data_IF_583752198476
#
_entry.id   IF_583752198476
#
_cell.length_a   1.000
_cell.length_b   1.000
_cell.length_c   1.000
_cell.angle_alpha   90.00
_cell.angle_beta   90.00
_cell.angle_gamma   90.00
#
_symmetry.space_group_name_H-M   'P 1'
#
loop_
_entity.id
_entity.type
_entity.pdbx_description
1 polymer ?
#
# COMPACT_ATOMS: atom_id res chain seq x y z
N UNK A 1 1.69 -15.66 0.61
CA UNK A 1 0.37 -15.51 1.54
C UNK A 1 -0.83 -15.03 0.96
N UNK A 2 -1.54 -15.65 1.18
CA UNK A 2 -3.38 -14.91 -0.45
C UNK A 2 -4.11 -13.93 0.46
N UNK A 3 -3.36 -12.67 0.51
CA UNK A 3 -4.49 -11.32 0.92
C UNK A 3 -5.76 -11.82 0.08
N UNK A 4 -6.68 -11.49 1.26
CA UNK A 4 -8.04 -11.20 0.83
C UNK A 4 -8.57 -10.01 0.35
N UNK A 5 -7.76 -9.53 -0.63
CA UNK A 5 -8.07 -8.05 -1.58
C UNK A 5 -9.79 -7.53 -1.71
N UNK A 6 -10.76 -7.22 -0.72
CA UNK A 6 -11.61 -6.97 -0.99
C UNK A 6 -11.85 -5.72 -1.00
N UNK A 7 -12.76 -5.21 -2.23
CA UNK A 7 -13.00 -3.92 -2.06
C UNK A 7 -14.26 -3.75 -1.58
N UNK A 8 -13.97 -2.82 -0.72
CA UNK A 8 -15.45 -1.90 0.17
C UNK A 8 -16.35 -1.11 -0.43
N UNK A 9 -15.99 -0.64 -1.90
CA UNK A 9 -16.81 0.10 -2.40
C UNK A 9 -15.81 1.60 -3.37
N UNK A 10 -16.55 2.24 -3.78
CA UNK A 10 -15.73 3.71 -3.91
C UNK A 10 -15.11 4.26 -3.21
N UNK A 11 -13.91 5.06 -3.16
CA UNK A 11 -13.58 5.56 -1.83
C UNK A 11 -13.88 7.11 -1.83
N UNK A 12 -15.15 7.66 -2.98
CA UNK A 12 -15.40 8.66 -2.48
C UNK A 12 -17.31 8.72 -2.91
N UNK A 13 -17.81 9.10 -2.70
CA UNK A 13 -19.35 9.34 -2.55
C UNK A 13 -19.91 11.00 -3.50
N UNK A 14 -18.95 11.51 -3.69
CA UNK A 14 -19.09 12.99 -4.41
C UNK A 14 -17.46 12.67 -5.74
N UNK A 15 -18.30 13.32 -6.74
CA UNK A 15 -17.03 13.14 -8.01
C UNK A 15 -16.00 14.81 -7.81
N UNK A 16 -14.90 14.42 -7.41
CA UNK A 16 -13.70 15.11 -7.23
C UNK A 16 -13.38 15.02 -8.46
N UNK A 17 -12.80 16.17 -9.04
CA UNK A 17 -11.90 16.31 -10.93
C UNK A 17 -10.89 16.76 -10.28
N UNK A 18 -9.81 15.89 -10.20
CA UNK A 18 -8.39 16.72 -10.20
C UNK A 18 -7.84 16.86 -11.46
N UNK A 19 -7.28 18.19 -11.25
CA UNK A 19 -6.15 19.10 -12.46
C UNK A 19 -5.11 18.89 -12.22
N UNK A 20 -4.66 18.71 -11.04
CA UNK A 20 -3.06 18.03 -10.15
C UNK A 20 -2.36 16.66 -10.93
N UNK A 21 -1.20 16.50 -11.06
CA UNK A 21 -0.71 15.18 -10.76
C UNK A 21 -1.64 13.75 -10.85
N UNK A 22 -1.33 13.14 -11.78
CA UNK A 22 -1.92 12.00 -11.95
C UNK A 22 -2.17 11.10 -11.05
N UNK A 23 -3.04 10.43 -10.00
CA UNK A 23 -3.10 9.58 -9.18
C UNK A 23 -1.82 8.06 -9.30
N UNK A 24 -1.84 7.62 -10.37
CA UNK A 24 -0.76 7.37 -10.80
C UNK A 24 0.52 7.26 -10.36
N UNK A 25 1.09 8.60 -10.70
CA UNK A 25 2.19 8.80 -10.12
C UNK A 25 2.50 8.76 -8.50
N UNK A 26 0.96 9.53 -7.85
CA UNK A 26 0.88 9.30 -6.47
C UNK A 26 1.20 7.49 -6.03
N UNK A 27 0.56 7.12 -6.39
CA UNK A 27 1.33 5.30 -6.51
C UNK A 27 2.37 4.76 -6.58
N UNK A 28 3.24 5.46 -7.64
CA UNK A 28 4.39 5.19 -7.69
C UNK A 28 5.02 5.71 -6.44
N UNK A 29 4.87 6.99 -6.06
CA UNK A 29 5.37 7.57 -4.86
C UNK A 29 6.07 6.91 -3.62
N UNK A 30 4.62 6.22 -3.60
CA UNK A 30 4.10 5.20 -2.33
C UNK A 30 4.80 4.68 -2.46
N UNK A 31 4.83 3.42 -3.90
CA UNK A 31 5.44 2.68 -3.82
C UNK A 31 6.91 2.49 -3.28
N UNK A 32 7.76 3.31 -3.69
CA UNK A 32 8.96 4.07 -3.28
C UNK A 32 9.14 4.03 -1.92
N UNK A 33 8.63 4.78 -1.33
CA UNK A 33 8.47 5.33 -0.26
C UNK A 33 8.29 3.80 1.10
N UNK A 34 7.44 2.82 0.44
CA UNK A 34 7.35 1.63 0.58
C UNK A 34 8.79 0.44 0.77
N UNK A 35 9.22 0.69 -0.48
CA UNK A 35 10.54 -0.23 -0.77
C UNK A 35 11.43 0.28 -0.34
N UNK A 36 12.04 1.67 -0.30
CA UNK A 36 13.01 2.51 0.84
C UNK A 36 13.01 1.86 2.46
N UNK A 37 11.81 1.96 2.78
CA UNK A 37 11.42 1.96 4.39
C UNK A 37 11.98 0.76 4.56
N UNK A 38 11.21 -0.16 3.67
CA UNK A 38 11.93 -1.87 3.68
C UNK A 38 13.53 -1.97 3.82
N UNK A 39 14.00 -1.32 2.73
CA UNK A 39 15.59 -1.59 2.41
C UNK A 39 16.30 -0.69 3.82
N UNK A 40 15.86 0.18 4.31
CA UNK A 40 16.14 0.65 5.36
C UNK A 40 15.89 -0.32 6.55
N UNK A 41 15.18 -0.94 6.68
CA UNK A 41 14.76 -2.12 7.85
C UNK A 41 15.71 -3.43 7.60
N UNK A 42 15.97 -3.49 6.46
CA UNK A 42 17.22 -4.71 6.26
C UNK A 42 18.58 -3.96 6.41
N UNK A 43 18.86 -2.95 6.35
CA UNK A 43 20.03 -2.58 6.09
C UNK A 43 20.07 -2.05 8.25
N UNK A 44 18.87 -1.88 8.99
CA UNK A 44 19.40 -2.18 10.19
C UNK A 44 18.19 -2.38 11.05
N UNK A 45 18.08 -3.69 11.08
CA UNK A 45 17.11 -4.31 11.63
C UNK A 45 17.34 -3.76 13.08
N UNK A 46 18.07 -3.07 13.64
CA UNK A 46 17.77 -2.43 15.24
C UNK A 46 16.73 -1.82 15.06
N UNK A 47 16.83 -0.88 14.13
CA UNK A 47 15.38 0.34 13.47
C UNK A 47 14.36 -0.49 12.92
N UNK A 48 13.90 -2.02 12.97
CA UNK A 48 12.65 -1.94 12.54
C UNK A 48 11.20 -1.99 13.07
N UNK A 49 11.81 -1.38 14.05
CA UNK A 49 10.46 -1.82 15.81
C UNK A 49 10.11 -0.16 15.50
N UNK A 50 11.10 0.95 14.93
CA UNK A 50 10.43 2.29 14.63
C UNK A 50 10.06 2.57 13.28
N UNK A 51 10.44 1.65 12.77
CA UNK A 51 10.15 1.97 10.68
C UNK A 51 9.00 0.90 11.22
N UNK A 52 8.40 0.36 11.66
CA UNK A 52 7.06 0.15 11.43
C UNK A 52 5.94 0.92 11.63
N UNK A 53 6.06 1.74 12.43
CA UNK A 53 4.99 3.08 12.68
C UNK A 53 5.25 4.10 11.14
N UNK A 54 6.23 3.98 10.62
CA UNK A 54 6.60 4.49 9.08
C UNK A 54 5.85 3.45 8.09
N UNK A 55 6.45 2.32 8.07
CA UNK A 55 5.54 1.40 7.25
C UNK A 55 4.00 1.77 7.42
N UNK A 56 3.37 1.60 8.45
CA UNK A 56 1.93 1.54 8.89
C UNK A 56 1.66 2.43 8.12
N UNK A 57 1.80 4.00 8.08
CA UNK A 57 1.47 5.25 7.67
C UNK A 57 1.22 5.29 6.05
N UNK A 58 2.36 4.90 5.36
CA UNK A 58 2.36 4.82 4.16
C UNK A 58 1.41 3.69 3.30
N UNK A 59 1.72 2.24 4.28
CA UNK A 59 0.68 1.32 3.57
C UNK A 59 -0.45 1.53 3.62
N UNK A 60 -0.60 1.98 4.62
CA UNK A 60 -2.52 2.76 4.66
C UNK A 60 -2.64 3.73 4.07
N UNK A 61 -1.83 4.67 3.62
CA UNK A 61 -2.06 5.40 2.26
C UNK A 61 -2.08 5.00 0.95
N UNK A 62 -1.20 3.87 0.47
CA UNK A 62 -1.02 3.45 -0.25
C UNK A 62 -2.51 2.74 -0.88
N UNK A 63 -2.85 1.83 0.56
CA UNK A 63 -3.96 0.99 0.42
C UNK A 63 -5.47 1.68 0.02
N UNK A 64 -5.27 2.66 0.77
CA UNK A 64 -6.28 3.70 0.84
C UNK A 64 -6.65 4.13 -0.97
N UNK A 65 -5.80 4.70 -1.39
CA UNK A 65 -5.76 5.16 -3.01
C UNK A 65 -6.10 4.16 -4.21
N UNK A 66 -6.02 2.64 -3.37
CA UNK A 66 -6.19 1.43 -4.59
C UNK A 66 -7.57 0.65 -3.59
N UNK A 67 -8.61 1.94 -3.22
CA UNK A 67 -9.77 0.83 -2.44
C UNK A 67 -9.49 -0.19 -1.87
N UNK A 68 -8.52 -0.61 -1.29
CA UNK A 68 -8.03 -2.27 -0.81
C UNK A 68 -7.79 -2.02 0.95
N UNK A 69 -8.44 -0.87 1.12
CA UNK A 69 -8.15 -0.33 2.76
C UNK A 69 -8.53 -1.61 3.86
N UNK A 70 -9.37 -2.20 3.32
CA UNK A 70 -9.72 -3.48 3.81
C UNK A 70 -8.34 -4.66 4.01
N UNK A 71 -7.62 -4.45 3.80
CA UNK A 71 -6.45 -5.09 3.72
C UNK A 71 -5.69 -4.31 4.83
N UNK A 72 -5.41 -3.18 5.15
CA UNK A 72 -5.01 -2.33 6.27
C UNK A 72 -5.27 -2.34 7.82
N UNK A 73 -6.33 -3.62 7.85
CA UNK A 73 -7.17 -3.86 9.34
C UNK A 73 -6.36 -5.72 9.42
N UNK A 74 -5.07 -6.13 8.73
CA UNK A 74 -4.41 -7.33 8.90
C UNK A 74 -3.66 -6.95 10.32
N UNK A 75 -3.61 -7.41 11.26
CA UNK A 75 -2.58 -7.16 12.33
C UNK A 75 -1.34 -7.61 12.08
N UNK A 76 -0.39 -6.54 12.64
CA UNK A 76 1.09 -6.84 11.93
C UNK A 76 1.90 -6.83 10.60
N UNK A 77 0.45 -6.05 10.05
CA UNK A 77 1.20 -5.60 8.35
C UNK A 77 2.04 -5.08 8.76
N UNK A 78 2.32 -3.95 9.05
CA UNK A 78 3.96 -3.27 8.70
C UNK A 78 4.94 -3.95 8.94
N UNK A 79 4.81 -4.85 10.43
CA UNK A 79 5.76 -6.10 10.50
C UNK A 79 6.34 -6.86 9.24
N UNK A 80 5.25 -7.32 8.88
CA UNK A 80 5.21 -8.27 8.02
C UNK A 80 6.02 -8.30 7.27
N UNK A 81 5.63 -6.85 6.28
CA UNK A 81 6.20 -6.07 5.17
C UNK A 81 7.96 -5.77 5.13
N UNK A 82 8.31 -5.64 6.51
CA UNK A 82 9.50 -5.38 6.85
C UNK A 82 10.58 -6.34 6.85
N UNK A 83 9.42 -8.06 7.19
CA UNK A 83 10.49 -8.79 7.44
C UNK A 83 10.13 -10.04 5.88
N UNK A 84 9.60 -9.41 5.39
CA UNK A 84 9.53 -10.08 3.85
C UNK A 84 10.64 -9.80 3.04
N UNK A 85 11.25 -10.70 2.22
CA UNK A 85 12.33 -10.43 1.27
C UNK A 85 11.90 -9.49 -0.33
N UNK A 86 12.65 -9.31 -0.69
CA UNK A 86 12.78 -7.91 -1.61
C UNK A 86 11.71 -8.15 -2.59
N UNK A 87 11.87 -9.58 -3.32
CA UNK A 87 10.80 -10.18 -4.26
C UNK A 87 9.57 -10.06 -3.55
N UNK A 88 9.69 -10.71 -2.67
CA UNK A 88 8.02 -10.94 -2.35
C UNK A 88 7.30 -9.97 -1.99
N UNK A 89 8.10 -8.71 -1.38
CA UNK A 89 7.79 -7.50 -1.39
C UNK A 89 7.09 -6.21 -2.30
N UNK A 90 7.95 -6.70 -3.91
CA UNK A 90 7.48 -5.86 -5.04
C UNK A 90 5.89 -6.75 -5.40
N UNK A 91 6.28 -8.01 -5.68
CA UNK A 91 5.12 -8.73 -5.92
C UNK A 91 3.87 -8.49 -5.09
N UNK A 92 4.01 -8.24 -3.44
CA UNK A 92 3.00 -7.50 -3.04
C UNK A 92 2.52 -6.25 -3.25
N UNK A 93 2.95 -5.41 -3.66
CA UNK A 93 3.13 -3.94 -4.48
C UNK A 93 2.32 -4.17 -5.62
N UNK A 94 3.18 -4.88 -6.46
CA UNK A 94 2.78 -5.41 -7.95
C UNK A 94 0.94 -5.59 -7.51
N UNK A 95 0.70 -6.87 -6.74
CA UNK A 95 -0.82 -7.35 -6.48
C UNK A 95 -1.59 -6.16 -6.06
N UNK A 96 -1.15 -5.38 -4.87
CA UNK A 96 -2.13 -4.20 -4.51
C UNK A 96 -2.47 -3.26 -5.85
N UNK A 97 -1.20 -2.95 -6.91
CA UNK A 97 -1.68 -1.72 -7.98
C UNK A 97 -2.70 -2.70 -8.94
N UNK A 98 -2.83 -3.98 -9.07
CA UNK A 98 -3.43 -4.73 -9.99
C UNK A 98 -4.94 -4.80 -9.60
N UNK A 99 -4.78 -5.03 -8.41
CA UNK A 99 -6.05 -5.51 -8.27
C UNK A 99 -6.83 -4.11 -7.65
N UNK A 100 -6.12 -2.55 -7.23
CA UNK A 100 -6.77 -2.07 -6.69
C UNK A 100 -7.51 -0.99 -7.74
N UNK A 101 -8.44 -0.85 -7.45
CA UNK A 101 -9.12 0.17 -8.19
C UNK A 101 -9.34 1.49 -7.78
N UNK A 102 -8.24 2.37 -8.56
CA UNK A 102 -7.73 3.65 -8.07
C UNK A 102 -9.05 4.90 -8.61
N UNK A 103 -9.82 4.19 -9.58
CA UNK A 103 -11.19 4.86 -9.73
C UNK A 103 -12.56 4.45 -9.72
N UNK A 104 -12.74 3.38 -8.74
CA UNK A 104 -13.55 3.02 -8.17
C UNK A 104 -14.78 2.47 -9.02
N UNK A 105 -14.29 1.68 -10.60
CA UNK A 105 -15.16 1.80 -11.85
C UNK A 105 -14.99 -0.01 -12.05
N UNK A 106 -14.57 -0.90 -11.43
CA UNK A 106 -14.93 -2.06 -11.30
C UNK A 106 -15.96 -2.61 -10.56
N UNK A 107 -17.11 -3.04 -11.15
CA UNK A 107 -18.47 -3.72 -10.69
C UNK A 107 -17.79 -4.41 -9.84
N UNK A 108 -18.94 -4.67 -8.44
CA UNK A 108 -18.90 -5.25 -7.67
C UNK A 108 -19.44 -6.73 -8.23
#
# INVERSE_FOLDING_TARGET
MSLNLSSRGPAYTAREIRQGVPLSYVSEKLSHAIIDTHAAGVAHPEARKRLAHVMYSQTKAFLALHNVLAVADTPGLPELLLEMDRHELHSWIATVVKHGDVLGTSEV
#
